data_IF_858267226536
#
_entry.id   IF_858267226536
#
_cell.length_a   1.000
_cell.length_b   1.000
_cell.length_c   1.000
_cell.angle_alpha   90.00
_cell.angle_beta   90.00
_cell.angle_gamma   90.00
#
_symmetry.space_group_name_H-M   'P 1'
#
loop_
_entity.id
_entity.type
_entity.pdbx_description
1 polymer ?
#
# COMPACT_ATOMS: atom_id res chain seq x y z
N UNK A 1 -4.92 -41.66 10.42
CA UNK A 1 -4.28 -41.13 9.61
C UNK A 1 -4.76 -39.68 9.04
N UNK A 2 -4.21 -38.62 9.08
CA UNK A 2 -4.12 -37.54 9.16
C UNK A 2 -4.39 -37.12 7.29
N UNK A 3 -5.16 -37.27 6.51
CA UNK A 3 -4.92 -36.84 5.21
C UNK A 3 -5.21 -35.47 4.76
N UNK A 4 -4.25 -34.85 5.30
CA UNK A 4 -3.68 -33.42 4.69
C UNK A 4 -3.38 -33.51 3.73
N UNK A 5 -4.62 -32.96 2.50
CA UNK A 5 -3.99 -32.56 1.01
C UNK A 5 -2.84 -31.70 1.52
N UNK A 6 -1.91 -32.07 0.50
CA UNK A 6 -1.36 -31.35 0.12
C UNK A 6 -1.35 -29.47 -0.37
N UNK A 7 -0.84 -28.84 0.55
CA UNK A 7 -1.06 -27.68 -0.19
C UNK A 7 -0.86 -27.43 -1.04
N UNK A 8 -1.28 -27.26 -2.18
CA UNK A 8 -0.80 -26.99 -3.63
C UNK A 8 -0.39 -25.45 -3.69
N UNK A 9 1.16 -25.17 -4.44
CA UNK A 9 1.73 -24.16 -3.98
C UNK A 9 1.10 -23.25 -4.82
N UNK A 10 0.43 -22.28 -4.45
CA UNK A 10 -0.24 -21.14 -4.96
C UNK A 10 0.61 -20.85 -6.28
N UNK A 11 0.21 -20.21 -7.59
CA UNK A 11 0.81 -19.73 -8.66
C UNK A 11 0.91 -18.37 -8.54
N UNK A 12 1.74 -17.67 -9.00
CA UNK A 12 2.21 -15.92 -8.86
C UNK A 12 1.22 -15.03 -9.17
N UNK A 13 0.90 -14.79 -7.63
CA UNK A 13 -0.52 -13.94 -8.16
C UNK A 13 -0.38 -12.16 -8.05
N UNK A 14 -1.26 -11.24 -8.44
CA UNK A 14 -1.64 -10.36 -7.72
C UNK A 14 -2.91 -10.13 -6.77
N UNK A 15 -2.89 -9.34 -5.61
CA UNK A 15 -3.92 -9.41 -4.65
C UNK A 15 -4.42 -7.76 -4.92
N UNK A 16 -5.72 -8.30 -4.82
CA UNK A 16 -6.35 -7.37 -4.78
C UNK A 16 -7.63 -7.05 -3.88
N UNK A 17 -8.06 -6.21 -2.85
CA UNK A 17 -8.46 -6.10 -1.95
C UNK A 17 -8.72 -4.53 -1.28
N UNK A 18 -10.21 -4.50 -0.67
CA UNK A 18 -10.26 -3.45 -0.29
C UNK A 18 -11.49 -3.48 0.88
N UNK A 19 -11.61 -2.69 1.83
CA UNK A 19 -11.82 -2.18 2.71
C UNK A 19 -13.31 -0.93 2.68
N UNK A 20 -14.76 -0.97 3.01
CA UNK A 20 -15.22 -0.08 2.71
C UNK A 20 -15.30 1.12 3.85
N UNK A 21 -15.68 2.52 3.84
CA UNK A 21 -16.34 3.22 5.21
C UNK A 21 -18.36 3.39 4.35
N UNK A 22 -19.13 3.53 5.14
CA UNK A 22 -20.14 4.11 4.72
C UNK A 22 -20.78 5.01 5.27
N UNK A 23 -21.07 6.10 3.70
CA UNK A 23 -21.46 7.33 3.95
C UNK A 23 -22.67 7.42 3.79
N UNK A 24 -23.75 7.23 4.98
CA UNK A 24 -25.09 8.20 4.95
C UNK A 24 -25.16 9.18 5.01
N UNK A 25 -24.29 10.40 4.93
CA UNK A 25 -23.92 11.91 4.91
C UNK A 25 -23.99 12.16 6.43
N UNK A 26 -24.53 11.20 7.30
CA UNK A 26 -24.07 12.25 9.01
C UNK A 26 -22.37 12.32 9.49
N UNK A 27 -21.34 11.62 8.33
CA UNK A 27 -20.02 11.78 9.14
C UNK A 27 -19.56 13.49 8.55
N UNK A 28 -18.68 13.93 9.18
CA UNK A 28 -18.27 15.09 8.56
C UNK A 28 -16.64 14.71 7.96
N UNK A 29 -16.29 15.38 7.03
CA UNK A 29 -15.39 14.88 6.04
C UNK A 29 -14.04 14.64 6.71
N UNK A 30 -14.08 15.67 7.70
CA UNK A 30 -12.54 15.10 8.99
C UNK A 30 -13.02 13.83 9.65
N UNK A 31 -14.22 13.30 10.10
CA UNK A 31 -14.19 12.30 10.13
C UNK A 31 -13.44 10.57 9.11
N UNK A 32 -14.33 10.69 7.54
CA UNK A 32 -13.95 9.95 6.90
C UNK A 32 -12.93 10.21 6.23
N UNK A 33 -11.86 11.21 6.40
CA UNK A 33 -10.51 10.99 6.15
C UNK A 33 -9.55 10.43 7.32
N UNK A 34 -10.07 10.55 8.54
CA UNK A 34 -9.71 9.74 9.61
C UNK A 34 -9.73 7.81 9.49
N UNK A 35 -9.53 7.39 8.40
CA UNK A 35 -9.87 5.98 8.02
C UNK A 35 -8.18 5.05 8.52
N UNK A 36 -8.54 4.80 9.90
CA UNK A 36 -7.52 3.96 10.39
C UNK A 36 -7.88 2.67 10.29
N UNK A 37 -9.08 2.04 10.06
CA UNK A 37 -9.53 0.65 10.39
C UNK A 37 -8.77 0.10 8.49
N UNK A 38 -9.18 1.10 7.82
CA UNK A 38 -8.49 0.83 6.38
C UNK A 38 -6.83 0.23 6.68
N UNK A 39 -6.30 1.12 7.58
CA UNK A 39 -4.84 0.83 7.74
C UNK A 39 -4.49 -0.29 8.13
N UNK A 40 -5.13 -0.94 9.48
CA UNK A 40 -5.32 -1.91 9.74
C UNK A 40 -5.85 -3.15 9.09
N UNK A 41 -6.56 -3.15 8.51
CA UNK A 41 -7.74 -4.32 7.62
C UNK A 41 -6.05 -4.45 6.36
N UNK A 42 -5.45 -3.79 5.92
CA UNK A 42 -4.48 -3.69 4.75
C UNK A 42 -3.11 -4.62 5.67
N UNK A 43 -3.07 -4.38 6.50
CA UNK A 43 -1.92 -4.52 7.50
C UNK A 43 -2.26 -6.56 7.91
N UNK A 44 -3.41 -6.33 8.35
CA UNK A 44 -3.58 -7.74 9.15
C UNK A 44 -3.27 -8.57 7.55
N UNK A 45 -4.73 -8.10 6.31
CA UNK A 45 -4.45 -9.10 5.17
C UNK A 45 -2.82 -9.34 4.98
N UNK A 46 -2.14 -8.28 4.78
CA UNK A 46 -0.95 -8.36 4.03
C UNK A 46 -0.05 -9.94 5.21
N UNK A 47 -0.35 -9.51 6.35
CA UNK A 47 0.72 -10.66 7.32
C UNK A 47 -0.01 -12.01 7.21
N UNK A 48 -1.38 -12.26 7.15
CA UNK A 48 -2.12 -13.07 7.03
C UNK A 48 -1.61 -13.70 5.40
N UNK A 49 -1.44 -13.39 4.52
CA UNK A 49 -0.82 -13.99 3.14
C UNK A 49 0.37 -14.27 3.14
N UNK A 50 0.95 -13.46 4.10
CA UNK A 50 2.28 -13.95 4.21
C UNK A 50 2.75 -15.62 5.31
N UNK A 51 1.57 -15.51 6.58
CA UNK A 51 1.59 -16.74 7.25
C UNK A 51 1.18 -17.98 6.59
N UNK A 52 0.15 -17.65 5.80
CA UNK A 52 -0.23 -18.34 5.01
C UNK A 52 1.03 -19.23 3.61
N UNK A 53 1.99 -18.15 3.25
CA UNK A 53 2.86 -19.20 2.30
C UNK A 53 2.47 -18.50 0.81
N UNK A 54 1.56 -17.84 1.01
CA UNK A 54 1.03 -17.43 -0.72
C UNK A 54 1.68 -16.48 -1.49
N UNK A 55 2.09 -17.10 -2.54
CA UNK A 55 2.73 -16.41 -3.49
C UNK A 55 2.72 -15.44 -4.26
N UNK A 56 2.47 -13.82 -3.75
CA UNK A 56 2.03 -13.21 -3.62
C UNK A 56 3.15 -12.04 -4.36
N UNK A 57 2.92 -11.32 -5.36
CA UNK A 57 3.95 -10.67 -6.34
C UNK A 57 3.43 -9.28 -6.40
N UNK A 58 2.26 -8.68 -5.91
CA UNK A 58 2.01 -7.86 -5.84
C UNK A 58 0.58 -7.23 -4.67
N UNK A 59 0.64 -6.19 -4.47
CA UNK A 59 -0.65 -6.11 -3.98
C UNK A 59 -1.46 -4.75 -4.32
N UNK A 60 -2.60 -4.17 -4.65
CA UNK A 60 -3.67 -3.57 -4.88
C UNK A 60 -4.77 -3.04 -3.68
N UNK A 61 -4.71 -1.98 -3.49
CA UNK A 61 -5.94 -1.59 -2.63
C UNK A 61 -6.97 -1.17 -3.46
N UNK A 62 -8.49 -1.76 -3.35
CA UNK A 62 -9.38 -1.48 -4.30
C UNK A 62 -10.71 -0.36 -3.14
N UNK A 63 -9.54 0.99 -3.64
CA UNK A 63 -9.42 1.63 -4.23
C UNK A 63 -8.62 2.62 -4.30
N UNK A 64 -8.33 3.55 -5.43
CA UNK A 64 -7.60 4.74 -5.46
C UNK A 64 -8.59 6.13 -4.87
N UNK A 65 -9.42 6.06 -5.38
CA UNK A 65 -10.56 7.38 -5.33
C UNK A 65 -11.96 6.51 -4.75
N UNK A 66 -12.71 7.01 -4.12
CA UNK A 66 -13.76 6.92 -3.75
C UNK A 66 -14.62 6.89 -5.42
N UNK A 67 -15.59 6.16 -5.41
CA UNK A 67 -16.18 5.63 -6.62
C UNK A 67 -17.54 5.25 -7.02
N UNK A 68 -18.50 4.70 -7.70
CA UNK A 68 -19.33 4.47 -8.04
C UNK A 68 -19.32 2.71 -7.74
N UNK A 69 -19.76 2.13 -6.69
CA UNK A 69 -19.73 1.05 -6.22
C UNK A 69 -21.06 0.38 -5.78
N UNK A 70 -21.59 0.14 -7.63
CA UNK A 70 -22.77 -0.33 -8.09
C UNK A 70 -24.03 -0.63 -7.30
N UNK A 71 -24.60 -1.53 -6.39
CA UNK A 71 -25.39 -1.52 -6.15
C UNK A 71 -25.91 -0.31 -4.65
N UNK A 72 -24.82 -0.39 -4.43
CA UNK A 72 -24.51 0.56 -3.60
C UNK A 72 -23.96 2.80 -3.90
N UNK A 73 -24.17 2.61 -5.32
CA UNK A 73 -23.62 4.18 -5.65
C UNK A 73 -22.67 4.79 -5.03
N UNK A 74 -22.88 5.56 -4.49
CA UNK A 74 -21.63 6.57 -4.04
C UNK A 74 -21.73 6.40 -2.44
N UNK A 75 -22.38 5.79 -1.94
CA UNK A 75 -22.52 5.99 -0.46
C UNK A 75 -21.70 4.93 0.28
N UNK A 76 -20.80 4.07 -0.56
CA UNK A 76 -19.88 2.98 0.28
C UNK A 76 -18.58 3.32 -0.73
N UNK A 77 -17.71 3.82 0.13
CA UNK A 77 -16.38 4.55 -0.16
C UNK A 77 -15.22 3.48 0.17
N UNK A 78 -14.81 2.67 -0.44
CA UNK A 78 -13.33 2.06 -0.30
C UNK A 78 -12.42 2.89 -0.78
N UNK A 79 -11.83 4.27 -1.39
CA UNK A 79 -11.15 4.72 -1.94
C UNK A 79 -9.74 5.34 -0.84
N UNK A 80 -8.55 5.12 -1.00
CA UNK A 80 -7.65 6.01 -0.36
C UNK A 80 -7.64 7.18 -0.37
N UNK A 81 -8.00 8.00 -1.56
CA UNK A 81 -8.82 9.37 -1.53
C UNK A 81 -10.16 10.03 -1.13
N UNK A 82 -10.42 10.65 -0.25
CA UNK A 82 -12.38 10.80 -0.65
C UNK A 82 -12.21 12.00 -1.58
N UNK A 83 -13.38 11.64 -2.13
CA UNK A 83 -13.92 12.40 -3.59
C UNK A 83 -14.74 13.24 -2.97
N UNK A 84 -15.15 14.38 -3.06
CA UNK A 84 -16.21 15.67 -2.50
C UNK A 84 -17.39 15.88 -3.55
N UNK A 85 -18.41 14.73 -3.56
CA UNK A 85 -19.32 14.71 -4.71
C UNK A 85 -19.74 15.94 -4.99
N UNK A 86 -20.20 16.94 -3.66
CA UNK A 86 -20.74 18.45 -3.41
C UNK A 86 -19.97 19.43 -3.83
N UNK A 87 -18.83 19.21 -3.59
CA UNK A 87 -17.62 20.54 -4.57
C UNK A 87 -16.64 19.92 -5.55
N UNK A 88 -17.10 20.25 -6.43
CA UNK A 88 -16.30 20.01 -7.46
C UNK A 88 -15.66 18.85 -7.88
N UNK A 89 -15.76 17.40 -7.12
CA UNK A 89 -15.36 16.56 -7.37
C UNK A 89 -13.96 16.31 -6.42
N UNK A 90 -13.51 17.16 -5.51
CA UNK A 90 -12.28 17.41 -4.95
C UNK A 90 -12.09 16.54 -4.36
N UNK A 91 -10.58 16.05 -4.50
CA UNK A 91 -10.03 15.17 -3.65
C UNK A 91 -8.98 15.24 -2.85
N UNK A 92 -9.24 14.60 -1.70
CA UNK A 92 -8.60 14.58 -0.24
C UNK A 92 -7.90 13.06 0.58
N UNK A 93 -6.58 13.12 0.52
CA UNK A 93 -6.02 12.06 0.73
C UNK A 93 -6.38 11.62 2.48
N UNK A 94 -7.00 10.36 2.72
CA UNK A 94 -7.56 9.88 3.76
C UNK A 94 -6.06 9.40 4.45
N UNK A 95 -6.26 9.15 5.93
CA UNK A 95 -4.62 8.63 6.61
C UNK A 95 -4.19 7.09 6.30
N UNK A 96 -4.86 6.15 5.37
CA UNK A 96 -4.30 5.37 4.72
C UNK A 96 -3.52 6.03 3.71
N UNK A 97 -3.55 6.90 2.74
CA UNK A 97 -2.82 7.84 1.80
C UNK A 97 -1.21 7.67 2.32
N UNK A 98 -1.40 8.39 3.54
CA UNK A 98 -0.13 8.47 4.62
C UNK A 98 0.48 7.65 4.94
N UNK A 99 0.13 6.64 5.24
CA UNK A 99 0.20 5.63 6.11
C UNK A 99 1.00 4.72 4.61
N UNK A 100 0.21 4.14 3.45
CA UNK A 100 0.84 3.85 2.07
C UNK A 100 1.98 4.62 1.54
N UNK A 101 2.11 5.98 1.58
CA UNK A 101 3.43 6.71 1.46
C UNK A 101 4.58 6.21 2.51
N UNK A 102 4.43 5.82 3.63
CA UNK A 102 5.48 5.49 4.51
C UNK A 102 5.99 4.20 4.92
N UNK A 103 4.68 3.28 3.81
CA UNK A 103 4.97 1.66 4.14
C UNK A 103 5.39 1.40 3.12
N UNK A 104 5.18 2.42 1.55
CA UNK A 104 6.60 1.99 0.39
C UNK A 104 7.93 2.73 0.30
N UNK A 105 7.85 3.41 1.86
CA UNK A 105 9.49 4.20 1.59
C UNK A 105 10.05 3.37 2.36
N UNK A 106 9.50 2.51 2.94
CA UNK A 106 10.86 1.55 3.51
C UNK A 106 12.14 0.93 2.43
N UNK A 107 13.39 0.59 3.01
CA UNK A 107 14.08 -0.15 1.73
C UNK A 107 13.84 -1.41 2.22
N UNK A 108 13.82 -2.12 1.04
CA UNK A 108 13.42 -3.55 0.82
C UNK A 108 14.61 -4.12 1.25
N UNK A 109 14.44 -4.92 2.48
CA UNK A 109 15.55 -5.96 3.09
C UNK A 109 15.60 -7.10 2.24
N UNK A 110 16.54 -7.27 1.31
CA UNK A 110 17.11 -8.45 0.96
C UNK A 110 17.29 -9.65 1.88
N UNK A 111 16.40 -10.70 2.13
CA UNK A 111 16.60 -11.74 2.43
C UNK A 111 17.98 -12.09 2.39
N UNK A 112 18.82 -12.64 2.63
CA UNK A 112 19.96 -13.65 2.34
C UNK A 112 19.20 -14.68 2.42
N UNK A 113 19.84 -15.72 2.01
CA UNK A 113 19.32 -16.43 2.26
C UNK A 113 20.55 -17.55 3.32
N UNK A 114 20.11 -17.12 4.35
CA UNK A 114 21.47 -17.78 5.35
C UNK A 114 20.12 -19.01 5.80
N UNK A 115 20.90 -20.42 5.23
CA UNK A 115 21.82 -21.77 6.53
C UNK A 115 22.30 -21.29 7.30
N UNK A 116 22.04 -21.20 8.38
CA UNK A 116 22.35 -22.04 9.73
C UNK A 116 21.61 -21.17 11.67
N UNK A 117 21.46 -21.92 11.74
CA UNK A 117 20.89 -22.29 13.35
C UNK A 117 22.26 -21.97 14.42
N UNK A 118 22.38 -20.69 14.64
CA UNK A 118 23.21 -20.71 16.28
C UNK A 118 22.65 -19.62 16.91
N UNK A 119 21.89 -19.98 18.24
CA UNK A 119 21.80 -18.84 19.32
C UNK A 119 23.38 -18.84 20.26
N UNK A 120 23.12 -17.71 20.87
CA UNK A 120 23.67 -17.06 21.71
C UNK A 120 23.69 -15.54 21.76
N UNK A 121 23.31 -15.06 22.93
CA UNK A 121 22.78 -13.69 23.39
C UNK A 121 24.18 -12.97 23.64
N UNK A 122 23.83 -11.14 24.41
CA UNK A 122 24.11 -10.16 24.96
C UNK A 122 25.76 -10.27 24.26
N UNK A 123 25.56 -8.45 23.96
CA UNK A 123 26.20 -7.42 24.49
C UNK A 123 27.56 -6.78 23.91
N UNK A 124 27.58 -6.00 22.95
CA UNK A 124 28.01 -4.41 23.58
C UNK A 124 28.78 -3.25 21.97
N UNK A 125 27.98 -2.28 22.40
CA UNK A 125 28.80 -1.18 22.21
C UNK A 125 29.67 -0.70 20.44
N UNK A 126 29.29 0.48 20.14
CA UNK A 126 29.19 1.09 19.04
C UNK A 126 30.25 1.02 18.34
N UNK A 127 30.86 1.12 17.07
CA UNK A 127 31.39 2.44 16.00
C UNK A 127 30.99 2.45 14.71
N UNK A 128 31.26 3.66 14.50
CA UNK A 128 30.76 4.01 13.19
C UNK A 128 31.77 4.06 12.00
N UNK A 129 31.67 3.93 11.01
CA UNK A 129 32.30 4.43 9.57
C UNK A 129 31.33 3.84 8.49
N UNK A 130 31.01 5.48 8.33
CA UNK A 130 30.06 5.85 6.88
C UNK A 130 30.91 5.75 5.37
N UNK A 131 30.48 4.68 4.42
CA UNK A 131 30.27 5.09 3.03
C UNK A 131 29.18 4.35 2.29
N UNK A 132 28.07 4.97 2.44
CA UNK A 132 27.18 4.53 1.27
C UNK A 132 26.62 5.13 0.30
N UNK A 133 26.61 4.47 -1.06
CA UNK A 133 26.28 4.79 -2.01
C UNK A 133 24.81 5.27 -2.27
N UNK A 134 24.57 6.75 -2.46
CA UNK A 134 23.15 7.54 -2.04
C UNK A 134 22.38 7.62 -3.70
N UNK A 135 21.58 6.06 -3.37
CA UNK A 135 20.40 5.94 -3.86
C UNK A 135 18.89 6.48 -4.08
N UNK A 136 19.05 7.52 -3.06
CA UNK A 136 17.84 8.28 -3.05
C UNK A 136 18.03 9.28 -4.71
N UNK A 137 19.13 9.84 -5.21
CA UNK A 137 18.51 10.66 -6.83
C UNK A 137 18.34 9.70 -7.96
N UNK A 138 18.63 8.74 -7.76
CA UNK A 138 18.04 7.75 -9.19
C UNK A 138 16.41 8.16 -9.14
N UNK A 139 15.69 7.90 -7.48
CA UNK A 139 14.38 8.13 -7.57
C UNK A 139 13.94 9.36 -8.07
N UNK A 140 14.32 10.53 -7.29
CA UNK A 140 14.14 11.66 -7.53
C UNK A 140 14.08 12.38 -9.04
N UNK A 141 14.80 11.79 -9.71
CA UNK A 141 15.36 11.84 -11.23
C UNK A 141 14.05 11.09 -11.92
N UNK A 142 14.07 10.08 -11.39
CA UNK A 142 12.50 9.53 -11.89
C UNK A 142 11.35 9.98 -11.78
N UNK A 143 11.31 10.57 -10.65
CA UNK A 143 9.88 11.32 -10.61
C UNK A 143 9.70 12.78 -11.40
N UNK A 144 10.69 13.46 -11.15
CA UNK A 144 10.67 14.23 -12.14
C UNK A 144 10.51 14.56 -13.37
N UNK A 145 11.12 13.60 -13.83
CA UNK A 145 11.10 12.90 -15.08
C UNK A 145 9.86 12.41 -15.77
N UNK A 146 8.69 11.72 -14.97
CA UNK A 146 7.28 11.51 -14.94
C UNK A 146 6.94 12.98 -14.78
N UNK A 147 6.96 14.09 -14.13
CA UNK A 147 6.31 15.08 -13.81
C UNK A 147 6.41 15.80 -15.06
N UNK A 148 7.54 16.17 -15.91
CA UNK A 148 7.68 16.12 -17.01
C UNK A 148 7.26 16.25 -18.55
N UNK A 149 7.18 15.00 -17.90
CA UNK A 149 5.91 14.37 -18.69
C UNK A 149 4.12 14.21 -19.03
N UNK A 150 4.24 14.51 -17.50
CA UNK A 150 2.71 14.78 -17.92
C UNK A 150 2.34 16.31 -17.49
N UNK A 151 3.24 17.10 -17.54
CA UNK A 151 3.10 19.02 -17.64
C UNK A 151 2.89 18.70 -19.21
N UNK A 152 4.15 18.14 -20.25
CA UNK A 152 4.38 18.33 -21.56
C UNK A 152 3.40 17.25 -22.44
N UNK A 153 3.10 16.24 -22.23
CA UNK A 153 2.66 15.30 -23.18
C UNK A 153 1.06 15.72 -23.13
N UNK A 154 0.20 17.16 -22.82
CA UNK A 154 -0.83 17.40 -23.50
C UNK A 154 -1.00 18.23 -24.64
N UNK A 155 0.11 18.14 -25.35
CA UNK A 155 0.53 18.98 -27.01
C UNK A 155 0.55 17.37 -27.80
N UNK A 156 -0.68 17.17 -28.22
CA UNK A 156 -0.54 15.83 -29.60
C UNK A 156 -1.68 17.55 -30.32
N UNK A 157 -0.90 17.52 -31.60
CA UNK A 157 -1.50 18.68 -32.25
C UNK A 157 -3.41 18.17 -32.93
N UNK A 158 -3.73 19.06 -33.37
CA UNK A 158 -4.84 19.23 -34.02
C UNK A 158 -3.99 20.13 -34.97
#
# INVERSE_FOLDING_TARGET
>A
MDHARPRLRTDPHIERKGIYDYDDGTKTREEMLKDTFRITYIKDHSQQLQKDGCDVRGYYTWSLLDNFEWEYGYSTRFGLYYVDYDNNLERYPKSSVNWFKHFLKRPIVKSEETENEEVCNESREEENNDETLDGSKDFETSIDAILDRVKNGSRIEE
#
